data_IF_946802158394
#
_entry.id   IF_946802158394
#
_cell.length_a   1.000
_cell.length_b   1.000
_cell.length_c   1.000
_cell.angle_alpha   90.00
_cell.angle_beta   90.00
_cell.angle_gamma   90.00
#
_symmetry.space_group_name_H-M   'P 1'
#
loop_
_entity.id
_entity.type
_entity.pdbx_description
1 polymer ?
#
# COMPACT_ATOMS: atom_id res chain seq x y z
N UNK A 1 16.68 8.52 9.13
CA UNK A 1 15.98 8.76 8.24
C UNK A 1 15.61 8.22 7.02
N UNK A 2 14.01 7.75 6.77
CA UNK A 2 13.59 7.53 6.04
C UNK A 2 13.11 7.96 4.69
N UNK A 3 13.85 7.76 3.31
CA UNK A 3 13.49 8.91 2.09
C UNK A 3 12.30 8.19 2.02
N UNK A 4 11.27 9.03 1.11
CA UNK A 4 9.91 8.82 0.59
C UNK A 4 10.28 9.65 -0.93
N UNK A 5 9.18 9.55 -2.07
CA UNK A 5 9.90 9.32 -2.94
C UNK A 5 9.00 10.82 -3.25
N UNK A 6 9.94 11.32 -4.16
CA UNK A 6 10.24 13.13 -4.41
C UNK A 6 9.83 13.96 -2.82
N UNK A 7 10.26 13.21 -1.90
CA UNK A 7 9.95 14.11 -0.31
C UNK A 7 11.35 14.87 -0.19
N UNK A 8 11.25 16.24 0.53
CA UNK A 8 12.41 16.89 1.14
C UNK A 8 12.94 16.30 2.05
N UNK A 9 14.27 15.84 2.18
CA UNK A 9 14.63 15.27 3.36
C UNK A 9 14.93 16.16 4.14
N UNK A 10 14.46 15.80 5.76
CA UNK A 10 14.31 16.87 6.93
C UNK A 10 12.95 17.31 7.19
N UNK A 11 12.04 16.95 6.09
CA UNK A 11 10.87 17.63 6.48
C UNK A 11 10.14 16.67 6.77
N UNK A 12 8.93 17.11 7.83
CA UNK A 12 7.37 16.42 8.48
C UNK A 12 6.45 16.55 7.43
N UNK A 13 6.53 15.80 6.51
CA UNK A 13 4.92 15.61 5.94
C UNK A 13 3.80 14.20 6.49
N UNK A 14 3.09 14.50 6.43
CA UNK A 14 2.22 12.89 7.31
C UNK A 14 1.82 12.06 6.58
N UNK A 15 2.34 10.78 7.12
CA UNK A 15 2.54 9.75 6.98
C UNK A 15 1.76 8.68 7.61
N UNK A 16 0.77 8.29 6.43
CA UNK A 16 -0.13 6.98 7.23
C UNK A 16 0.07 5.68 6.83
N UNK A 17 0.37 5.02 8.17
CA UNK A 17 1.34 4.17 8.28
C UNK A 17 0.06 2.77 7.85
N UNK A 18 0.57 1.60 6.68
CA UNK A 18 -0.40 0.82 6.29
C UNK A 18 -0.25 -0.54 6.68
N UNK A 19 -0.85 -1.46 7.38
CA UNK A 19 -0.59 -2.55 8.22
C UNK A 19 -0.77 -3.66 7.41
N UNK A 20 -1.82 -3.67 6.26
CA UNK A 20 -2.30 -4.81 5.06
C UNK A 20 -3.19 -4.22 4.38
N UNK A 21 -3.06 -5.03 3.06
CA UNK A 21 -3.80 -4.37 1.64
C UNK A 21 -4.82 -5.71 1.36
N UNK A 22 -5.85 -5.74 0.89
CA UNK A 22 -6.83 -6.84 0.21
C UNK A 22 -7.81 -6.44 -0.51
N UNK A 23 -7.96 -7.03 -1.94
CA UNK A 23 -8.62 -6.45 -2.44
C UNK A 23 -8.29 -4.86 -2.82
N UNK A 24 -9.59 -4.07 -2.96
CA UNK A 24 -9.26 -2.99 -3.40
C UNK A 24 -9.01 -1.76 -2.09
N UNK A 25 -8.72 -2.46 -1.21
CA UNK A 25 -8.69 -1.85 0.30
C UNK A 25 -7.57 -1.55 1.06
N UNK A 26 -6.78 -0.33 1.62
CA UNK A 26 -5.47 -0.30 2.38
C UNK A 26 -6.00 -0.52 3.51
N UNK A 27 -5.58 -0.98 4.70
CA UNK A 27 -5.66 -0.85 6.45
C UNK A 27 -4.91 -0.18 7.04
N UNK A 28 -4.85 0.40 7.69
CA UNK A 28 -3.80 1.43 8.21
C UNK A 28 -3.61 0.79 9.83
N UNK A 29 -2.75 1.14 10.44
CA UNK A 29 -2.07 0.61 11.74
C UNK A 29 -3.11 1.34 12.47
N UNK A 30 -4.03 2.15 12.66
CA UNK A 30 -5.01 2.74 13.24
C UNK A 30 -6.39 1.81 13.24
N UNK A 31 -6.11 1.23 12.59
CA UNK A 31 -7.32 -0.40 12.11
C UNK A 31 -8.59 0.62 11.30
N UNK A 32 -8.44 2.08 10.24
CA UNK A 32 -9.21 2.55 9.40
C UNK A 32 -8.69 1.40 7.96
N UNK A 33 -9.98 2.20 7.09
CA UNK A 33 -9.63 1.24 5.81
C UNK A 33 -10.18 2.17 4.86
N UNK A 34 -9.32 1.92 4.30
CA UNK A 34 -9.23 3.24 2.91
C UNK A 34 -9.36 2.17 1.21
N UNK A 35 -10.03 2.90 0.79
CA UNK A 35 -10.03 2.35 -0.69
C UNK A 35 -9.16 3.00 -1.36
N UNK A 36 -8.67 2.19 -2.31
CA UNK A 36 -7.19 2.27 -3.18
C UNK A 36 -7.46 3.19 -4.12
N UNK A 37 -7.84 4.54 -4.32
CA UNK A 37 -8.03 5.00 -5.83
C UNK A 37 -6.50 4.75 -6.55
N UNK A 38 -5.63 4.62 -6.31
CA UNK A 38 -3.99 4.57 -7.51
C UNK A 38 -3.59 3.24 -7.83
N UNK A 39 -4.24 2.51 -7.20
CA UNK A 39 -3.41 1.02 -7.55
C UNK A 39 -1.99 1.05 -7.44
N UNK A 40 -1.49 1.49 -6.29
CA UNK A 40 -0.02 1.55 -6.58
C UNK A 40 0.75 2.29 -7.41
N UNK A 41 0.82 3.52 -7.67
CA UNK A 41 0.91 3.87 -9.11
C UNK A 41 0.54 3.12 -10.59
N UNK A 42 -1.04 2.90 -10.08
CA UNK A 42 -1.22 1.87 -11.56
C UNK A 42 -0.70 0.32 -11.72
N UNK A 43 0.25 -0.37 -10.89
CA UNK A 43 0.80 -1.74 -10.82
C UNK A 43 -0.42 -2.47 -10.66
N UNK A 44 -0.73 -2.25 -9.30
CA UNK A 44 -1.94 -2.75 -8.70
C UNK A 44 -2.77 -3.42 -9.26
N UNK A 45 -3.32 -3.36 -10.37
CA UNK A 45 -4.35 -3.73 -11.21
C UNK A 45 -5.31 -4.88 -10.98
N UNK A 46 -4.66 -5.78 -10.02
CA UNK A 46 -5.70 -7.21 -10.05
C UNK A 46 -6.37 -6.72 -8.22
N UNK A 47 -5.78 -5.67 -7.55
CA UNK A 47 -6.07 -5.35 -6.21
C UNK A 47 -4.52 -5.88 -5.33
N UNK A 48 -4.51 -6.11 -3.98
CA UNK A 48 -4.11 -6.77 -2.90
C UNK A 48 -4.29 -7.93 -2.37
N UNK A 49 -3.38 -8.79 -2.63
CA UNK A 49 -3.79 -10.22 -1.91
C UNK A 49 -4.14 -11.08 -2.61
N UNK A 50 -4.07 -10.88 -3.82
CA UNK A 50 -4.76 -11.62 -5.08
C UNK A 50 -4.60 -13.01 -4.73
N UNK A 51 -5.18 -14.10 -4.42
CA UNK A 51 -5.00 -15.43 -4.29
C UNK A 51 -4.35 -16.22 -5.45
N UNK A 52 -4.84 -16.14 -6.57
CA UNK A 52 -3.86 -16.79 -7.56
C UNK A 52 -2.53 -15.58 -7.68
N UNK A 53 -1.98 -14.77 -7.58
CA UNK A 53 -0.85 -14.14 -7.38
C UNK A 53 0.43 -14.79 -6.28
N UNK A 54 -0.85 -14.89 -5.52
CA UNK A 54 -0.05 -15.14 -3.82
C UNK A 54 0.54 -16.48 -4.24
N UNK A 55 -0.23 -17.58 -4.90
CA UNK A 55 -0.16 -18.79 -4.89
C UNK A 55 1.10 -19.01 -5.81
N UNK A 56 0.88 -18.52 -7.12
CA UNK A 56 2.09 -18.58 -8.01
C UNK A 56 3.67 -17.77 -7.52
N UNK A 57 3.64 -16.86 -6.39
CA UNK A 57 4.48 -16.21 -5.73
C UNK A 57 5.73 -17.96 -4.70
N UNK A 58 4.37 -18.65 -4.29
CA UNK A 58 5.17 -19.51 -3.74
C UNK A 58 5.73 -20.71 -4.29
N UNK A 59 5.78 -21.12 -5.41
CA UNK A 59 5.48 -22.03 -6.30
C UNK A 59 6.64 -21.60 -7.29
#
# INVERSE_FOLDING_TARGET
VLWHPYSAIGTEAPLYPVASAAGVRLKLIDGSELIDGMSSWWSAIHGYNHPQINAALYY
#
